data_IF_148865146386
#
_entry.id   IF_148865146386
#
_cell.length_a   1.000
_cell.length_b   1.000
_cell.length_c   1.000
_cell.angle_alpha   90.00
_cell.angle_beta   90.00
_cell.angle_gamma   90.00
#
_symmetry.space_group_name_H-M   'P 1'
#
loop_
_entity.id
_entity.type
_entity.pdbx_description
1 polymer ?
#
# COMPACT_ATOMS: atom_id res chain seq x y z
N UNK A 1 -9.66 12.05 15.30
CA UNK A 1 -10.38 12.37 14.72
C UNK A 1 -9.02 12.36 13.17
N UNK A 2 -9.43 11.59 12.11
CA UNK A 2 -8.53 12.20 10.58
C UNK A 2 -9.28 12.54 9.84
N UNK A 3 -8.94 13.60 9.15
CA UNK A 3 -9.70 13.92 8.01
C UNK A 3 -11.58 12.82 7.90
N UNK A 4 -12.14 13.99 8.09
CA UNK A 4 -13.85 13.44 7.87
C UNK A 4 -14.15 13.35 6.31
N UNK A 5 -14.25 11.90 6.00
CA UNK A 5 -15.09 11.64 4.85
C UNK A 5 -16.45 11.08 4.98
N UNK A 6 -17.16 11.66 4.29
CA UNK A 6 -18.44 11.29 4.72
C UNK A 6 -19.44 10.74 3.19
N UNK A 7 -20.26 9.83 3.61
CA UNK A 7 -20.97 9.59 2.32
C UNK A 7 -22.19 9.61 2.18
N UNK A 8 -23.14 9.96 1.93
CA UNK A 8 -24.60 9.92 2.45
C UNK A 8 -25.50 8.98 1.74
N UNK A 9 -26.42 8.33 2.65
CA UNK A 9 -27.18 7.23 1.80
C UNK A 9 -28.73 7.71 1.13
N UNK A 10 -29.34 6.86 0.84
CA UNK A 10 -30.49 7.00 -0.09
C UNK A 10 -31.61 7.02 1.25
N UNK A 11 -31.16 6.78 2.40
CA UNK A 11 -32.34 6.18 3.36
C UNK A 11 -31.61 7.60 4.25
N UNK A 12 -31.35 8.42 3.95
CA UNK A 12 -30.57 10.35 4.77
C UNK A 12 -29.66 9.59 5.51
N UNK A 13 -29.72 8.50 5.38
CA UNK A 13 -28.06 7.74 6.91
C UNK A 13 -26.76 8.76 5.91
N UNK A 14 -25.76 8.68 7.46
CA UNK A 14 -23.93 9.30 7.16
C UNK A 14 -23.33 8.05 7.11
N UNK A 15 -22.80 7.39 5.89
CA UNK A 15 -21.34 7.08 6.93
C UNK A 15 -20.47 8.25 6.78
N UNK A 16 -19.97 7.60 8.19
CA UNK A 16 -18.86 8.80 8.55
C UNK A 16 -17.56 7.73 8.71
N UNK A 17 -16.05 7.94 7.47
CA UNK A 17 -14.49 7.19 7.47
C UNK A 17 -13.87 8.15 8.38
N UNK A 18 -13.71 8.04 9.86
CA UNK A 18 -13.00 8.76 10.25
C UNK A 18 -12.07 8.60 11.46
N UNK A 19 -12.09 6.91 12.04
CA UNK A 19 -11.62 6.84 13.26
C UNK A 19 -10.66 5.97 12.83
N UNK A 20 -9.23 6.33 13.55
CA UNK A 20 -7.73 4.99 12.85
C UNK A 20 -7.89 4.26 14.70
N UNK A 21 -8.06 3.25 14.36
CA UNK A 21 -7.43 2.40 15.45
C UNK A 21 -6.19 1.63 15.72
N UNK A 22 -5.34 1.59 17.01
CA UNK A 22 -4.06 1.27 16.88
C UNK A 22 -3.81 0.12 17.83
N UNK A 23 -3.17 -0.49 17.59
CA UNK A 23 -2.48 -1.91 18.79
C UNK A 23 -3.55 -3.13 18.04
N UNK A 24 -4.36 -3.33 17.10
CA UNK A 24 -5.05 -4.07 17.02
C UNK A 24 -4.15 -5.48 16.27
N UNK A 25 -4.39 -6.16 17.12
CA UNK A 25 -3.91 -7.64 16.70
C UNK A 25 -4.92 -8.29 15.60
N UNK A 26 -4.75 -8.61 14.30
CA UNK A 26 -5.73 -8.88 13.37
C UNK A 26 -5.65 -10.44 12.89
N UNK A 27 -5.13 -11.04 14.06
CA UNK A 27 -5.07 -12.37 13.76
C UNK A 27 -5.77 -13.49 15.21
N UNK A 28 -5.81 -12.36 16.31
CA UNK A 28 -6.73 -12.34 17.23
C UNK A 28 -8.48 -12.15 17.47
N UNK A 29 -9.44 -13.10 17.41
CA UNK A 29 -10.49 -12.70 17.63
C UNK A 29 -10.74 -11.87 18.77
N UNK A 30 -10.22 -12.12 20.06
CA UNK A 30 -10.34 -11.29 21.13
C UNK A 30 -10.34 -9.72 21.02
N UNK A 31 -8.72 -10.02 20.65
CA UNK A 31 -8.21 -8.38 20.08
C UNK A 31 -9.47 -7.55 19.05
N UNK A 32 -9.65 -8.35 17.78
CA UNK A 32 -10.50 -7.82 16.89
C UNK A 32 -11.81 -7.67 18.10
N UNK A 33 -12.38 -8.09 18.49
CA UNK A 33 -13.96 -8.19 19.58
C UNK A 33 -13.63 -6.83 20.69
N UNK A 34 -12.77 -6.88 20.75
CA UNK A 34 -12.49 -5.64 22.02
C UNK A 34 -12.13 -4.01 21.44
N UNK A 35 -11.09 -3.89 20.01
CA UNK A 35 -11.16 -2.87 19.19
C UNK A 35 -12.44 -2.70 19.02
N UNK A 36 -13.24 -3.70 18.27
CA UNK A 36 -14.50 -3.08 17.93
C UNK A 36 -15.68 -2.07 18.68
N UNK A 37 -15.37 -3.06 20.47
CA UNK A 37 -16.61 -2.32 21.04
C UNK A 37 -15.57 -0.86 21.35
N UNK A 38 -14.16 -0.51 21.67
CA UNK A 38 -13.93 0.73 21.89
C UNK A 38 -14.35 1.47 20.67
N UNK A 39 -14.06 1.23 19.67
CA UNK A 39 -14.63 1.82 18.69
C UNK A 39 -16.09 2.39 17.92
N UNK A 40 -16.84 1.35 19.24
CA UNK A 40 -18.41 1.72 19.23
C UNK A 40 -18.53 2.74 20.12
N UNK A 41 -17.53 2.89 21.41
CA UNK A 41 -17.82 4.04 22.50
C UNK A 41 -16.89 5.24 21.63
N UNK A 42 -16.08 5.37 20.72
CA UNK A 42 -15.41 6.35 20.09
C UNK A 42 -16.37 6.85 18.97
N UNK A 43 -17.09 5.93 18.65
CA UNK A 43 -18.04 6.63 17.57
C UNK A 43 -19.27 7.76 18.32
N UNK A 44 -20.04 7.53 19.19
CA UNK A 44 -20.72 8.28 19.68
C UNK A 44 -20.01 9.69 20.20
N UNK A 45 -18.84 9.87 20.55
CA UNK A 45 -18.03 10.98 20.97
C UNK A 45 -17.91 11.58 19.71
N UNK A 46 -17.62 10.91 18.51
CA UNK A 46 -17.47 11.62 17.24
C UNK A 46 -18.68 12.02 16.62
N UNK A 47 -19.83 11.49 16.70
CA UNK A 47 -21.00 12.00 16.40
C UNK A 47 -21.68 13.31 17.67
N UNK A 48 -21.02 13.02 19.02
CA UNK A 48 -21.35 14.52 19.85
C UNK A 48 -20.34 15.78 19.20
N UNK A 49 -19.10 15.13 19.24
CA UNK A 49 -18.04 16.05 18.49
C UNK A 49 -18.51 16.83 17.07
N UNK A 50 -18.81 16.43 16.08
CA UNK A 50 -19.25 16.37 14.95
C UNK A 50 -20.96 17.78 15.13
N UNK A 51 -21.85 16.93 16.13
CA UNK A 51 -23.14 17.74 16.51
C UNK A 51 -22.56 19.15 17.47
N UNK A 52 -21.74 19.43 18.09
CA UNK A 52 -20.80 20.54 19.07
C UNK A 52 -20.11 21.54 17.82
N UNK A 53 -19.20 21.02 16.87
CA UNK A 53 -18.63 21.56 15.90
C UNK A 53 -19.38 22.05 14.70
N UNK A 54 -20.46 21.31 14.02
CA UNK A 54 -21.33 22.00 13.12
C UNK A 54 -22.62 21.73 13.85
N UNK A 55 -23.52 22.76 14.76
CA UNK A 55 -25.23 22.21 15.09
C UNK A 55 -26.12 22.33 13.72
N UNK A 56 -25.89 23.28 12.60
CA UNK A 56 -26.86 23.47 11.71
C UNK A 56 -26.94 22.07 10.77
N UNK A 57 -25.46 21.62 10.44
CA UNK A 57 -25.21 20.11 9.70
C UNK A 57 -25.83 19.01 10.63
N UNK A 58 -25.03 19.11 12.02
CA UNK A 58 -25.44 17.59 12.35
C UNK A 58 -26.06 17.80 13.54
N UNK A 59 -26.84 18.99 13.89
CA UNK A 59 -27.20 18.68 15.57
C UNK A 59 -28.29 17.78 15.76
N UNK A 60 -29.07 17.32 15.00
CA UNK A 60 -29.75 16.28 15.32
C UNK A 60 -29.52 14.97 15.03
N UNK A 61 -28.74 15.14 14.10
CA UNK A 61 -27.41 13.49 14.08
C UNK A 61 -27.54 12.65 15.11
N UNK A 62 -27.79 11.43 15.18
CA UNK A 62 -26.98 10.56 16.13
C UNK A 62 -26.62 9.00 15.46
N UNK A 63 -26.08 8.29 16.74
CA UNK A 63 -25.20 7.23 15.66
C UNK A 63 -26.27 6.17 15.64
N UNK A 64 -26.24 5.96 13.86
CA UNK A 64 -27.26 4.79 13.74
C UNK A 64 -26.80 3.50 13.85
N UNK A 65 -25.37 3.65 14.20
CA UNK A 65 -24.62 2.10 14.11
C UNK A 65 -23.02 2.34 13.83
N UNK A 66 -22.42 1.13 13.99
CA UNK A 66 -21.48 1.02 13.60
C UNK A 66 -21.20 0.06 12.98
N UNK A 67 -19.80 0.04 12.11
CA UNK A 67 -19.57 -1.50 10.99
C UNK A 67 -19.53 -2.52 12.07
N UNK A 68 -19.71 -3.73 11.49
CA UNK A 68 -19.93 -5.09 12.18
C UNK A 68 -18.50 -5.56 12.31
N UNK A 69 -17.53 -5.33 11.80
CA UNK A 69 -16.78 -5.75 11.53
C UNK A 69 -15.22 -4.69 11.57
N UNK A 70 -14.22 -4.75 12.03
CA UNK A 70 -13.10 -3.70 11.82
C UNK A 70 -12.81 -4.23 10.61
N UNK A 71 -12.03 -2.86 9.40
CA UNK A 71 -11.62 -3.14 8.39
C UNK A 71 -10.01 -3.16 8.39
N UNK A 72 -9.57 -3.85 9.04
CA UNK A 72 -8.12 -4.51 8.72
C UNK A 72 -7.32 -4.27 7.56
N UNK A 73 -6.20 -3.53 7.42
CA UNK A 73 -6.05 -2.81 6.46
C UNK A 73 -4.21 -4.19 5.84
N UNK A 74 -3.91 -4.45 7.29
CA UNK A 74 -2.70 -5.51 6.97
C UNK A 74 -2.85 -6.37 8.11
N UNK A 75 -2.26 -7.72 7.70
CA UNK A 75 -2.05 -8.50 8.58
C UNK A 75 -0.53 -9.50 8.13
N UNK A 76 -1.10 -10.66 7.51
CA UNK A 76 -0.58 -11.31 6.76
C UNK A 76 -0.48 -11.78 5.59
N UNK A 77 0.91 -12.10 5.19
CA UNK A 77 0.87 -12.31 3.19
C UNK A 77 0.86 -13.57 2.73
N UNK A 78 0.19 -14.03 1.98
CA UNK A 78 0.27 -15.45 1.90
C UNK A 78 2.04 -15.64 0.92
N UNK A 79 2.39 -16.95 1.18
CA UNK A 79 3.74 -17.69 0.44
C UNK A 79 3.43 -18.30 -0.30
N UNK A 80 2.51 -16.88 -1.63
CA UNK A 80 2.26 -17.87 -2.78
C UNK A 80 3.55 -18.48 -3.69
N UNK A 81 3.14 -19.07 -4.86
CA UNK A 81 4.24 -19.03 -5.87
C UNK A 81 4.81 -18.07 -6.21
N UNK A 82 3.95 -16.03 -6.26
CA UNK A 82 4.91 -15.51 -6.69
C UNK A 82 4.55 -14.61 -5.74
N UNK A 83 5.49 -13.55 -5.51
CA UNK A 83 4.81 -12.80 -4.49
C UNK A 83 5.47 -11.33 -5.19
N UNK A 84 4.41 -10.70 -5.45
CA UNK A 84 4.18 -9.09 -6.34
C UNK A 84 5.28 -8.32 -5.17
N UNK A 85 6.03 -7.31 -6.25
CA UNK A 85 6.61 -6.46 -5.26
C UNK A 85 6.44 -5.13 -5.24
N UNK A 86 7.34 -4.08 -3.86
CA UNK A 86 6.49 -2.98 -4.24
C UNK A 86 6.98 -1.60 -5.30
N UNK A 87 8.69 -2.32 -6.07
CA UNK A 87 8.96 -1.67 -7.15
C UNK A 87 8.22 -2.77 -8.77
N UNK A 88 7.68 -3.19 -8.40
CA UNK A 88 6.65 -4.05 -9.49
C UNK A 88 5.93 -2.92 -9.90
N UNK A 89 4.68 -3.31 -8.77
CA UNK A 89 3.63 -2.50 -8.06
C UNK A 89 4.38 -0.95 -9.02
N UNK A 90 5.05 -0.36 -8.22
CA UNK A 90 5.44 1.21 -8.36
C UNK A 90 5.84 1.56 -10.02
N UNK A 91 6.34 0.49 -10.28
CA UNK A 91 7.09 0.51 -12.28
C UNK A 91 6.09 0.19 -13.22
N UNK A 92 5.19 -0.28 -12.87
CA UNK A 92 3.98 -0.39 -13.85
C UNK A 92 4.40 -2.33 -14.38
N UNK A 93 5.11 -3.11 -13.76
CA UNK A 93 5.66 -4.31 -14.50
C UNK A 93 4.10 -5.17 -14.88
N UNK A 94 4.02 -5.60 -15.93
CA UNK A 94 3.38 -6.57 -16.69
C UNK A 94 3.75 -7.83 -16.39
N UNK A 95 2.56 -8.77 -17.04
CA UNK A 95 3.13 -10.57 -16.59
C UNK A 95 2.14 -10.73 -17.88
N UNK A 96 3.28 -12.14 -17.98
CA UNK A 96 2.26 -12.89 -18.78
C UNK A 96 0.79 -13.62 -18.11
N UNK A 97 0.93 -13.61 -17.21
CA UNK A 97 -0.14 -14.37 -16.71
C UNK A 97 -0.71 -13.13 -15.64
N UNK A 98 -0.75 -12.27 -15.81
CA UNK A 98 -1.94 -11.14 -15.51
C UNK A 98 -3.38 -11.67 -15.51
N UNK A 99 -4.25 -11.29 -14.42
CA UNK A 99 -5.41 -11.85 -14.51
C UNK A 99 -6.20 -10.71 -13.63
N UNK A 100 -5.43 -9.17 -13.91
CA UNK A 100 -6.10 -8.17 -12.74
C UNK A 100 -4.55 -6.69 -13.39
N UNK A 101 -5.56 -5.42 -13.58
CA UNK A 101 -4.56 -4.75 -13.62
C UNK A 101 -4.77 -3.71 -12.31
N UNK A 102 -3.94 -3.22 -12.03
CA UNK A 102 -3.89 -2.52 -10.48
C UNK A 102 -3.30 -0.64 -11.13
N UNK A 103 -3.22 0.18 -10.26
CA UNK A 103 -2.94 1.85 -10.33
C UNK A 103 -3.29 2.19 -9.38
N UNK A 104 -3.53 2.08 -8.04
CA UNK A 104 -3.75 2.87 -6.71
C UNK A 104 -2.27 3.28 -6.63
N UNK A 105 -2.13 4.66 -5.16
CA UNK A 105 -1.26 4.78 -5.32
C UNK A 105 -0.50 3.89 -3.79
N UNK A 106 0.51 3.85 -3.81
CA UNK A 106 1.73 3.21 -2.64
C UNK A 106 1.04 4.23 -1.36
N UNK A 107 -0.65 4.12 -0.66
CA UNK A 107 -0.52 5.08 -0.25
C UNK A 107 -0.78 3.60 1.37
N UNK A 108 -0.04 3.75 2.19
CA UNK A 108 -0.07 3.23 3.46
C UNK A 108 -0.52 4.25 4.51
N UNK A 109 -1.15 3.35 5.67
CA UNK A 109 -1.22 4.18 6.93
C UNK A 109 -0.59 3.93 7.70
N UNK A 110 -0.13 4.70 8.90
CA UNK A 110 0.25 4.83 9.91
C UNK A 110 0.20 4.02 10.69
N UNK A 111 0.99 3.42 11.54
CA UNK A 111 1.07 2.06 12.60
C UNK A 111 1.31 2.49 14.18
N UNK A 112 1.39 4.16 13.80
CA UNK A 112 1.66 4.62 15.58
C UNK A 112 0.95 5.95 15.27
N UNK A 113 0.40 6.50 16.74
CA UNK A 113 -0.21 7.53 16.80
C UNK A 113 0.94 8.60 16.59
N UNK A 114 0.64 9.47 15.48
CA UNK A 114 1.36 11.22 15.40
C UNK A 114 2.52 10.54 14.58
N UNK A 115 2.49 9.26 14.32
CA UNK A 115 3.56 8.79 12.34
C UNK A 115 3.05 9.60 11.50
N UNK A 116 3.84 9.89 10.24
CA UNK A 116 2.90 10.13 8.84
C UNK A 116 2.75 9.08 8.20
N UNK A 117 1.99 9.43 7.23
CA UNK A 117 1.51 8.17 6.33
C UNK A 117 2.61 7.73 5.25
N UNK A 118 2.94 6.69 4.94
CA UNK A 118 3.31 6.02 4.32
C UNK A 118 3.16 6.14 2.77
N UNK A 119 3.28 6.62 2.34
CA UNK A 119 3.61 7.66 0.65
C UNK A 119 4.70 7.61 -0.33
N UNK A 120 4.61 6.58 -0.65
CA UNK A 120 5.61 5.98 -1.48
C UNK A 120 5.57 5.57 -2.99
N UNK A 121 4.56 7.18 -3.75
CA UNK A 121 4.53 7.20 -4.93
C UNK A 121 3.14 6.49 -5.21
N UNK A 122 2.93 7.53 -6.82
CA UNK A 122 1.84 6.80 -7.72
C UNK A 122 2.33 5.92 -8.73
N UNK A 123 1.70 4.47 -8.88
CA UNK A 123 2.52 3.88 -9.86
C UNK A 123 1.98 4.26 -11.08
N UNK A 124 2.84 3.49 -11.84
CA UNK A 124 2.01 3.03 -13.63
C UNK A 124 1.24 2.19 -13.56
N UNK A 125 0.23 1.64 -14.29
CA UNK A 125 -0.90 0.48 -14.08
C UNK A 125 0.09 -0.99 -13.95
N UNK A 126 0.11 -1.89 -13.33
CA UNK A 126 0.62 -2.95 -13.00
C UNK A 126 -0.18 -3.50 -12.81
N UNK A 127 -0.02 -5.18 -13.84
CA UNK A 127 -0.48 -6.50 -13.44
C UNK A 127 -0.21 -7.19 -12.18
N UNK A 128 -1.61 -8.00 -11.68
CA UNK A 128 -0.95 -8.87 -10.72
C UNK A 128 -1.47 -10.20 -11.10
N UNK A 129 -0.20 -11.22 -11.59
CA UNK A 129 -0.29 -12.53 -11.57
C UNK A 129 -0.72 -13.11 -11.29
N UNK A 130 -1.59 -14.37 -11.79
CA UNK A 130 -2.43 -15.30 -11.02
C UNK A 130 -1.41 -16.21 -10.45
N UNK A 131 -0.15 -16.48 -10.38
CA UNK A 131 0.63 -17.24 -9.01
C UNK A 131 0.84 -16.08 -7.87
N UNK A 132 0.18 -14.90 -7.92
CA UNK A 132 -0.60 -14.56 -6.86
C UNK A 132 -0.98 -14.35 -5.71
N UNK A 133 -2.14 -15.75 -6.44
CA UNK A 133 -3.17 -15.90 -6.08
C UNK A 133 -3.01 -17.66 -5.14
N UNK A 134 -1.90 -17.92 -5.38
CA UNK A 134 -2.05 -19.35 -4.98
C UNK A 134 -1.18 -19.66 -4.44
N UNK A 135 -1.19 -20.79 -3.12
CA UNK A 135 -0.54 -20.44 -2.09
C UNK A 135 0.62 -21.64 -2.84
N UNK A 136 1.77 -21.72 -2.05
CA UNK A 136 3.17 -22.88 -2.06
C UNK A 136 2.39 -24.33 -2.20
N UNK A 137 1.85 -24.39 -1.36
CA UNK A 137 1.57 -25.60 -0.06
C UNK A 137 0.45 -25.92 -0.47
N UNK A 138 -0.71 -25.64 -0.94
CA UNK A 138 -2.11 -26.13 -1.34
C UNK A 138 -2.64 -25.54 -2.42
N UNK A 139 -2.79 -26.94 -3.22
CA UNK A 139 -3.47 -26.82 -4.32
C UNK A 139 -4.66 -26.36 -4.98
N UNK A 140 -5.61 -26.92 -4.49
CA UNK A 140 -6.79 -26.19 -4.34
C UNK A 140 -7.50 -25.71 -3.84
N UNK A 141 -6.74 -24.13 -3.65
CA UNK A 141 -7.20 -23.04 -2.64
C UNK A 141 -6.20 -21.68 -3.60
N UNK A 142 -7.12 -20.56 -3.79
CA UNK A 142 -6.33 -19.33 -4.25
C UNK A 142 -7.26 -18.50 -3.11
N UNK A 143 -6.77 -17.45 -2.88
CA UNK A 143 -6.44 -16.45 -1.93
C UNK A 143 -6.77 -15.16 -2.42
N UNK A 144 -7.75 -14.40 -3.03
CA UNK A 144 -7.86 -13.38 -3.27
C UNK A 144 -8.39 -12.23 -2.26
N UNK A 145 -7.75 -11.83 -1.39
CA UNK A 145 -8.00 -10.64 -0.12
C UNK A 145 -6.45 -10.49 -0.20
N UNK A 146 -6.49 -9.25 0.62
CA UNK A 146 -5.08 -8.32 1.06
C UNK A 146 -4.45 -9.15 1.26
N UNK A 147 -4.45 -10.42 2.25
CA UNK A 147 -3.23 -11.46 2.29
C UNK A 147 -3.00 -12.58 0.99
N UNK A 148 -3.51 -12.22 -0.25
CA UNK A 148 -2.56 -12.54 -1.12
C UNK A 148 -1.13 -12.67 -1.14
N UNK A 149 -0.46 -13.38 -2.16
CA UNK A 149 1.04 -13.24 -2.65
C UNK A 149 1.71 -11.58 -2.67
N UNK A 150 1.35 -10.83 -1.68
CA UNK A 150 1.95 -9.42 -1.98
C UNK A 150 3.42 -8.77 -1.13
N UNK A 151 4.36 -8.31 -1.29
CA UNK A 151 5.17 -7.81 -0.07
C UNK A 151 4.16 -6.58 0.44
N UNK A 152 4.41 -6.05 1.85
CA UNK A 152 3.85 -5.57 2.55
C UNK A 152 3.31 -3.93 2.10
N UNK A 153 4.60 -3.71 1.38
CA UNK A 153 4.60 -2.16 0.82
C UNK A 153 3.63 -2.43 -0.73
N UNK A 154 4.08 -3.23 -1.41
CA UNK A 154 2.89 -3.63 -2.36
C UNK A 154 1.22 -3.77 -2.11
N UNK A 155 1.26 -4.03 -1.19
CA UNK A 155 -0.06 -3.90 -0.34
C UNK A 155 -1.04 -2.88 -0.14
N UNK A 156 0.14 -2.05 0.03
CA UNK A 156 -0.48 -0.42 -0.37
C UNK A 156 -1.18 0.31 -1.35
N UNK A 157 -0.98 -0.45 -2.30
CA UNK A 157 -1.58 -0.13 -3.36
C UNK A 157 -2.61 -1.36 -4.16
N UNK A 158 -2.04 -2.65 -3.85
CA UNK A 158 -2.68 -4.09 -4.38
C UNK A 158 -4.00 -3.98 -3.67
N UNK A 159 -4.22 -4.06 -1.96
CA UNK A 159 -5.27 -3.94 -1.62
C UNK A 159 -6.55 -3.85 -1.25
N UNK A 160 -6.61 -2.66 -2.43
CA UNK A 160 -7.91 -1.79 -2.65
C UNK A 160 -8.89 -2.85 -2.70
N UNK A 161 -10.29 -2.40 -2.77
CA UNK A 161 -11.65 -3.04 -3.34
C UNK A 161 -11.74 -3.29 -4.37
N UNK A 162 -11.52 -2.31 -5.41
CA UNK A 162 -11.62 -2.60 -6.68
C UNK A 162 -10.66 -3.59 -7.82
N UNK A 163 -9.57 -3.46 -7.16
CA UNK A 163 -8.16 -5.05 -7.74
C UNK A 163 -8.66 -5.77 -6.78
N UNK A 164 -9.26 -6.15 -5.56
CA UNK A 164 -9.86 -6.97 -5.25
C UNK A 164 -10.85 -8.00 -5.35
N UNK A 165 -11.79 -6.86 -5.97
CA UNK A 165 -13.16 -7.51 -6.75
C UNK A 165 -12.25 -7.86 -8.38
N UNK A 166 -11.58 -7.64 -8.50
CA UNK A 166 -10.91 -8.75 -10.32
C UNK A 166 -10.39 -9.47 -9.59
N UNK A 167 -9.33 -9.55 -8.84
CA UNK A 167 -9.03 -10.91 -8.41
C UNK A 167 -9.77 -11.68 -8.09
N UNK A 168 -10.91 -11.75 -7.01
CA UNK A 168 -12.20 -12.61 -6.49
C UNK A 168 -12.67 -12.79 -8.35
N UNK A 169 -12.95 -12.38 -9.16
CA UNK A 169 -13.51 -12.36 -10.81
C UNK A 169 -12.59 -13.59 -11.56
N UNK A 170 -11.25 -13.46 -11.30
CA UNK A 170 -10.50 -14.39 -12.02
C UNK A 170 -10.17 -15.35 -10.85
N UNK A 171 -10.25 -15.39 -9.63
CA UNK A 171 -10.30 -16.44 -9.02
C UNK A 171 -11.73 -17.71 -9.50
N UNK A 172 -12.85 -16.88 -9.65
CA UNK A 172 -14.14 -17.61 -9.82
C UNK A 172 -14.14 -17.94 -11.54
N UNK A 173 -13.14 -17.34 -12.32
CA UNK A 173 -13.00 -17.81 -13.66
C UNK A 173 -12.35 -19.73 -13.66
N UNK A 174 -11.04 -19.43 -12.97
CA UNK A 174 -10.31 -19.67 -12.60
C UNK A 174 -10.71 -21.88 -11.84
N UNK A 175 -11.45 -21.21 -10.61
CA UNK A 175 -12.18 -22.26 -10.46
C UNK A 175 -13.31 -23.26 -11.39
N UNK A 176 -13.73 -22.42 -12.30
CA UNK A 176 -14.70 -22.82 -13.34
C UNK A 176 -14.01 -23.87 -14.19
N UNK A 177 -12.43 -23.29 -14.88
CA UNK A 177 -11.80 -23.97 -15.81
C UNK A 177 -11.46 -25.38 -15.46
N UNK A 178 -11.40 -25.73 -13.74
CA UNK A 178 -10.68 -26.43 -13.35
C UNK A 178 -11.68 -27.92 -12.90
N UNK A 179 -13.24 -27.04 -13.34
CA UNK A 179 -14.34 -28.04 -12.66
C UNK A 179 -14.27 -29.29 -13.53
N UNK A 180 -14.58 -30.42 -13.65
CA UNK A 180 -14.96 -31.82 -14.46
C UNK A 180 -16.22 -31.93 -15.38
N UNK A 181 -17.03 -31.65 -14.83
CA UNK A 181 -18.41 -31.01 -15.63
C UNK A 181 -18.32 -29.45 -16.20
N UNK A 182 -18.40 -29.36 -17.59
CA UNK A 182 -18.62 -28.29 -18.51
C UNK A 182 -19.57 -27.69 -17.71
N UNK A 183 -19.21 -26.02 -17.41
CA UNK A 183 -20.14 -25.02 -17.98
C UNK A 183 -20.80 -24.54 -19.18
N UNK A 184 -21.89 -24.38 -19.31
CA UNK A 184 -22.13 -23.58 -21.23
C UNK A 184 -20.88 -22.20 -21.18
N UNK A 185 -20.51 -22.70 -22.44
CA UNK A 185 -19.21 -21.77 -23.21
C UNK A 185 -17.93 -22.07 -22.27
N UNK A 186 -17.94 -22.75 -21.21
CA UNK A 186 -16.64 -23.27 -21.10
C UNK A 186 -15.54 -24.36 -21.16
N UNK A 187 -14.69 -24.52 -22.14
CA UNK A 187 -13.73 -25.19 -22.52
C UNK A 187 -13.13 -25.76 -21.20
N UNK A 188 -13.43 -27.30 -21.11
CA UNK A 188 -12.47 -28.03 -20.34
C UNK A 188 -10.95 -27.85 -19.98
N UNK A 189 -10.55 -27.58 -19.38
CA UNK A 189 -9.18 -27.89 -19.27
C UNK A 189 -8.66 -29.03 -18.79
N UNK A 190 -7.72 -30.09 -18.90
CA UNK A 190 -7.75 -31.35 -18.11
C UNK A 190 -6.75 -31.16 -17.41
N UNK A 191 -6.91 -30.12 -16.33
CA UNK A 191 -5.94 -29.69 -14.88
C UNK A 191 -6.52 -30.42 -13.92
N UNK A 192 -5.44 -30.67 -13.24
CA UNK A 192 -6.20 -31.56 -11.68
C UNK A 192 -6.08 -30.16 -10.69
N UNK A 193 -5.56 -29.03 -10.74
CA UNK A 193 -4.82 -28.01 -9.69
C UNK A 193 -4.62 -26.93 -10.12
N UNK A 194 -4.89 -25.81 -9.43
CA UNK A 194 -4.17 -24.08 -9.76
C UNK A 194 -2.90 -24.16 -9.82
N UNK A 195 -1.87 -25.14 -8.99
CA UNK A 195 -0.33 -24.93 -9.61
C UNK A 195 -0.62 -25.48 -11.35
N UNK A 196 -0.79 -26.22 -11.67
CA UNK A 196 -1.10 -26.77 -13.09
C UNK A 196 -1.59 -25.81 -13.91
N UNK A 197 -2.54 -25.17 -13.49
CA UNK A 197 -3.19 -23.48 -14.39
C UNK A 197 -1.89 -22.88 -14.38
N UNK A 198 -1.15 -22.40 -13.27
CA UNK A 198 -0.04 -21.38 -13.02
C UNK A 198 1.05 -21.89 -13.95
N UNK A 199 1.43 -23.23 -14.12
CA UNK A 199 2.14 -23.56 -15.17
C UNK A 199 1.80 -23.84 -16.39
N UNK A 200 0.53 -23.42 -16.97
CA UNK A 200 0.32 -23.80 -18.11
C UNK A 200 0.22 -22.80 -18.78
N UNK A 201 0.53 -21.90 -19.77
CA UNK A 201 -0.15 -20.56 -20.45
C UNK A 201 -0.50 -21.38 -21.52
N UNK A 202 -1.14 -22.33 -21.88
CA UNK A 202 -2.48 -22.47 -23.21
C UNK A 202 -3.35 -22.07 -21.34
N UNK A 203 -3.41 -22.57 -20.60
CA UNK A 203 -4.58 -22.35 -19.56
C UNK A 203 -4.30 -20.91 -19.10
N UNK A 204 -3.57 -20.25 -18.74
CA UNK A 204 -3.41 -18.79 -18.45
C UNK A 204 -4.07 -17.89 -19.62
N UNK A 205 -3.69 -18.60 -20.57
CA UNK A 205 -4.32 -17.71 -22.08
C UNK A 205 -5.93 -17.93 -22.13
N UNK A 206 -6.40 -19.62 -21.85
CA UNK A 206 -7.75 -19.31 -21.50
C UNK A 206 -8.82 -18.79 -20.58
N UNK A 207 -7.66 -18.43 -19.67
CA UNK A 207 -8.14 -18.02 -18.09
C UNK A 207 -8.45 -16.30 -18.55
N UNK A 208 -6.91 -15.51 -18.79
CA UNK A 208 -7.28 -14.06 -19.42
C UNK A 208 -8.29 -14.24 -20.43
N UNK A 209 -8.14 -14.82 -21.64
CA UNK A 209 -9.15 -14.63 -22.90
C UNK A 209 -10.79 -14.40 -22.05
N UNK A 210 -11.58 -15.57 -21.29
CA UNK A 210 -12.56 -15.67 -20.64
C UNK A 210 -12.68 -14.21 -19.74
N UNK A 211 -11.39 -13.61 -18.90
CA UNK A 211 -11.55 -12.78 -18.00
C UNK A 211 -11.96 -11.06 -19.24
N UNK A 212 -10.66 -10.95 -20.11
CA UNK A 212 -11.47 -10.38 -21.07
C UNK A 212 -13.00 -9.85 -22.20
N UNK A 213 -13.29 -11.15 -22.06
CA UNK A 213 -14.75 -11.54 -22.33
C UNK A 213 -15.62 -10.47 -21.60
N UNK A 214 -15.59 -10.65 -20.33
CA UNK A 214 -16.08 -10.31 -19.50
C UNK A 214 -15.97 -9.37 -18.65
N UNK A 215 -15.19 -8.62 -20.00
CA UNK A 215 -14.66 -6.99 -19.32
C UNK A 215 -13.53 -6.50 -18.50
N UNK A 216 -12.87 -7.59 -17.85
CA UNK A 216 -11.66 -7.45 -17.06
C UNK A 216 -10.65 -6.53 -18.38
N UNK A 217 -9.78 -5.19 -17.87
CA UNK A 217 -8.19 -5.18 -17.93
C UNK A 217 -7.70 -5.17 -17.52
N UNK A 218 -6.53 -5.91 -18.30
CA UNK A 218 -5.78 -7.28 -18.20
C UNK A 218 -4.08 -6.37 -18.18
N UNK A 219 -3.79 -5.59 -19.10
CA UNK A 219 -2.91 -4.88 -19.41
C UNK A 219 -3.22 -3.22 -19.66
N UNK A 220 -2.29 -2.42 -19.52
CA UNK A 220 -1.95 -1.20 -20.26
C UNK A 220 -1.18 -0.92 -21.09
N UNK A 221 -0.79 0.49 -22.20
CA UNK A 221 0.07 0.48 -22.87
C UNK A 221 1.01 1.83 -22.14
N UNK A 222 0.13 2.35 -20.95
CA UNK A 222 1.45 3.26 -20.22
C UNK A 222 2.20 2.14 -19.21
N UNK A 223 3.32 2.48 -18.73
CA UNK A 223 4.27 1.57 -17.97
C UNK A 223 4.99 3.11 -17.60
N UNK A 224 6.10 2.71 -16.39
CA UNK A 224 6.67 3.15 -15.80
C UNK A 224 8.42 3.47 -16.35
N UNK A 225 8.91 4.44 -15.52
CA UNK A 225 10.54 4.89 -16.11
C UNK A 225 11.66 4.15 -15.17
N UNK A 226 11.92 2.99 -15.25
CA UNK A 226 13.13 2.10 -14.72
C UNK A 226 14.39 3.15 -14.94
N UNK A 227 15.03 3.73 -13.81
CA UNK A 227 16.34 4.24 -13.55
C UNK A 227 17.48 3.22 -13.58
N UNK A 228 17.66 2.35 -14.02
CA UNK A 228 18.69 1.22 -13.46
C UNK A 228 20.01 1.37 -13.28
N UNK A 229 20.55 2.53 -14.09
CA UNK A 229 21.48 2.91 -14.20
C UNK A 229 21.57 4.50 -13.69
N UNK A 230 20.78 4.92 -13.38
CA UNK A 230 21.09 6.38 -11.87
C UNK A 230 21.68 6.07 -10.59
N UNK A 231 22.69 6.52 -10.44
CA UNK A 231 23.15 6.30 -8.47
C UNK A 231 21.80 6.36 -7.73
N UNK A 232 22.09 5.00 -7.00
CA UNK A 232 21.38 5.10 -5.81
C UNK A 232 19.89 4.14 -6.19
N UNK A 233 19.72 3.94 -7.39
CA UNK A 233 18.49 2.94 -8.10
C UNK A 233 18.37 1.92 -6.61
N UNK A 234 19.84 0.97 -7.05
CA UNK A 234 19.10 -0.78 -6.15
C UNK A 234 19.01 -0.41 -4.73
N UNK A 235 19.60 0.55 -4.19
CA UNK A 235 19.12 1.16 -2.56
C UNK A 235 17.70 1.93 -2.47
N UNK A 236 17.27 2.75 -3.30
CA UNK A 236 15.62 2.97 -3.69
C UNK A 236 15.06 2.07 -3.59
N UNK A 237 15.08 0.84 -4.70
CA UNK A 237 14.59 -0.16 -4.57
C UNK A 237 14.35 -1.14 -3.61
N UNK A 238 15.49 -1.35 -2.77
CA UNK A 238 15.11 -2.25 -1.28
C UNK A 238 14.46 -0.91 -0.30
N UNK A 239 14.62 -0.41 -0.22
CA UNK A 239 14.24 1.01 0.75
C UNK A 239 12.61 0.96 0.62
N UNK A 240 12.25 1.11 -1.16
CA UNK A 240 11.14 0.69 -1.28
C UNK A 240 10.10 -0.15 -0.87
N UNK A 241 11.07 -1.48 -1.30
CA UNK A 241 10.18 -2.82 -0.48
C UNK A 241 10.02 -2.81 1.15
N UNK A 242 10.64 -1.74 1.47
CA UNK A 242 11.05 -1.73 3.04
C UNK A 242 9.62 -0.66 3.91
N UNK A 243 8.90 0.00 2.36
CA UNK A 243 8.41 1.35 2.98
C UNK A 243 9.19 2.74 3.33
N UNK A 244 10.32 2.33 2.75
CA UNK A 244 11.45 3.58 3.76
C UNK A 244 11.88 4.43 2.23
N UNK A 245 11.08 4.19 1.13
CA UNK A 245 11.39 5.43 0.18
C UNK A 245 10.39 6.06 0.05
N UNK A 246 10.02 7.49 0.72
CA UNK A 246 8.97 8.29 0.17
C UNK A 246 8.77 8.82 -0.86
N UNK A 247 7.90 9.19 -1.81
CA UNK A 247 8.06 9.42 -2.90
C UNK A 247 6.26 10.28 -3.39
N UNK A 248 6.69 11.43 -3.79
CA UNK A 248 5.79 12.28 -4.01
C UNK A 248 4.73 11.73 -5.03
N UNK A 249 3.29 12.42 -5.07
CA UNK A 249 2.75 11.95 -6.04
C UNK A 249 2.67 11.91 -7.38
N UNK A 250 3.20 13.32 -8.08
CA UNK A 250 3.43 13.92 -9.40
C UNK A 250 4.27 12.48 -9.96
N UNK A 251 4.81 12.61 -9.07
CA UNK A 251 5.94 11.02 -9.73
C UNK A 251 5.10 9.29 -10.27
N UNK A 252 4.77 9.65 -11.42
CA UNK A 252 3.98 8.29 -11.61
C UNK A 252 5.33 7.40 -12.11
N UNK A 253 4.82 6.42 -12.07
CA UNK A 253 5.78 4.97 -12.77
C UNK A 253 6.80 4.82 -12.47
N UNK A 254 8.02 5.86 -11.44
CA UNK A 254 9.23 6.19 -11.67
C UNK A 254 9.19 6.47 -9.98
N UNK A 255 10.84 5.97 -9.65
CA UNK A 255 11.66 6.76 -8.66
C UNK A 255 11.99 7.96 -8.91
N UNK A 256 12.29 8.69 -9.90
CA UNK A 256 12.46 10.38 -9.69
C UNK A 256 13.93 10.36 -9.10
N UNK A 257 14.88 9.54 -9.27
CA UNK A 257 16.27 9.62 -8.68
C UNK A 257 17.11 10.67 -8.94
N UNK A 258 16.74 11.38 -10.26
CA UNK A 258 17.54 13.21 -10.39
C UNK A 258 16.95 13.88 -9.90
N UNK A 259 15.74 13.78 -9.44
CA UNK A 259 14.49 14.97 -8.71
C UNK A 259 15.23 14.97 -7.68
N UNK A 260 15.01 16.52 -6.87
CA UNK A 260 15.18 16.58 -5.46
C UNK A 260 14.43 15.97 -4.72
N UNK A 261 15.01 15.59 -3.67
CA UNK A 261 13.96 14.69 -2.52
C UNK A 261 13.38 16.18 -1.81
N UNK A 262 12.36 15.82 -1.18
CA UNK A 262 11.86 16.92 -0.15
C UNK A 262 12.38 16.48 1.55
N UNK A 263 11.96 17.61 2.11
CA UNK A 263 12.85 17.62 3.49
C UNK A 263 11.57 16.85 3.82
N UNK A 264 10.28 16.84 3.96
CA UNK A 264 9.65 16.05 5.01
C UNK A 264 9.73 14.35 4.54
N UNK A 265 9.91 14.38 3.20
CA UNK A 265 9.91 12.84 2.53
C UNK A 265 10.98 12.19 3.03
N UNK A 266 12.46 12.88 3.33
CA UNK A 266 13.47 12.11 3.79
C UNK A 266 13.68 12.02 5.36
N UNK A 267 13.16 13.04 6.15
CA UNK A 267 12.41 12.81 7.91
C UNK A 267 11.37 11.80 7.50
N UNK A 268 10.71 11.75 6.97
CA UNK A 268 9.57 10.22 7.25
C UNK A 268 9.73 9.18 7.34
N UNK A 269 10.87 9.16 6.24
CA UNK A 269 11.63 7.36 6.53
C UNK A 269 12.43 7.00 7.34
N UNK A 270 13.04 8.43 7.79
CA UNK A 270 13.40 7.73 9.21
C UNK A 270 12.82 7.74 10.03
N UNK A 271 11.86 8.72 10.36
CA UNK A 271 10.67 8.70 11.44
C UNK A 271 10.22 7.17 11.35
N UNK A 272 9.69 6.81 10.28
CA UNK A 272 8.89 5.59 10.41
C UNK A 272 9.84 3.98 10.35
N UNK A 273 11.35 4.28 10.20
CA UNK A 273 12.36 3.04 11.04
C UNK A 273 12.64 3.39 12.32
N UNK A 274 12.48 4.61 12.85
CA UNK A 274 12.97 5.03 14.33
C UNK A 274 11.77 4.56 15.02
N UNK A 275 10.43 4.85 14.41
CA UNK A 275 9.73 4.49 15.51
C UNK A 275 9.89 2.86 15.30
N UNK A 276 9.90 1.76 14.48
CA UNK A 276 9.84 0.64 14.10
C UNK A 276 11.12 -0.07 15.17
N UNK A 277 12.04 0.44 14.90
CA UNK A 277 13.20 -0.36 15.08
C UNK A 277 14.60 0.44 15.28
N UNK A 278 14.31 1.82 15.91
CA UNK A 278 15.55 2.79 16.11
C UNK A 278 15.89 3.39 17.78
N UNK A 279 16.94 3.72 18.05
CA UNK A 279 16.64 4.15 19.12
C UNK A 279 16.05 5.23 19.59
N UNK A 280 15.43 5.37 20.59
CA UNK A 280 14.43 6.70 20.99
C UNK A 280 15.37 8.01 20.65
N UNK A 281 16.31 8.00 21.29
CA UNK A 281 17.39 9.61 20.81
C UNK A 281 17.64 9.81 19.25
N UNK A 282 17.35 9.56 18.62
CA UNK A 282 17.25 9.33 17.02
C UNK A 282 15.87 9.66 16.34
N UNK A 283 14.84 9.21 17.09
CA UNK A 283 13.42 9.35 17.05
C UNK A 283 13.05 10.66 17.24
N UNK A 284 13.97 10.94 18.72
CA UNK A 284 13.46 12.72 18.88
C UNK A 284 14.23 13.96 18.56
N UNK A 285 15.20 13.24 18.19
CA UNK A 285 15.82 14.48 16.75
C UNK A 285 14.78 14.11 15.39
N UNK A 286 14.46 13.32 14.86
CA UNK A 286 13.72 13.31 13.49
C UNK A 286 12.56 14.12 14.46
N UNK A 287 11.93 14.27 15.18
CA UNK A 287 10.58 14.70 15.04
C UNK A 287 10.79 15.89 15.99
N UNK A 288 11.52 16.65 16.29
CA UNK A 288 12.27 17.91 16.76
C UNK A 288 12.66 18.96 15.39
N UNK A 289 13.65 17.81 14.02
CA UNK A 289 13.64 18.27 13.39
C UNK A 289 12.35 18.64 12.23
N UNK A 290 11.09 17.92 12.46
CA UNK A 290 9.72 18.35 11.75
C UNK A 290 9.06 19.35 12.74
N UNK A 291 9.15 19.55 13.50
CA UNK A 291 8.75 20.57 14.41
C UNK A 291 9.27 21.79 13.96
N UNK A 292 10.45 22.06 13.54
CA UNK A 292 11.62 22.97 13.88
C UNK A 292 11.35 23.66 12.01
N UNK A 293 11.69 22.65 11.24
CA UNK A 293 11.51 22.96 10.01
C UNK A 293 10.16 22.41 9.28
N UNK A 294 9.05 22.87 10.28
CA UNK A 294 7.49 22.94 9.38
C UNK A 294 7.08 23.31 8.37
N UNK A 295 7.59 24.49 8.18
CA UNK A 295 7.16 25.48 6.82
C UNK A 295 8.20 25.18 5.28
N UNK A 296 9.10 24.17 5.60
CA UNK A 296 10.00 23.54 4.81
C UNK A 296 10.23 22.06 4.28
N UNK A 297 8.63 21.83 4.81
CA UNK A 297 8.57 19.93 5.01
C UNK A 297 8.32 19.90 3.22
N UNK A 298 7.84 20.66 2.72
CA UNK A 298 7.45 20.00 1.23
C UNK A 298 8.20 21.08 0.32
N UNK A 299 9.40 21.32 0.87
CA UNK A 299 10.77 22.14 0.02
C UNK A 299 11.87 20.83 -0.40
N UNK A 300 12.58 20.94 -1.70
CA UNK A 300 13.41 20.84 -1.58
C UNK A 300 15.01 20.47 -0.74
N UNK A 301 15.06 19.51 -0.27
CA UNK A 301 16.23 18.77 0.96
C UNK A 301 17.61 19.84 0.54
N UNK A 302 17.82 20.94 1.53
CA UNK A 302 19.23 21.43 0.85
C UNK A 302 20.29 21.07 2.17
N UNK A 303 21.27 21.04 1.36
CA UNK A 303 22.56 20.38 1.64
C UNK A 303 22.68 20.76 3.47
N UNK A 304 22.49 21.82 2.78
CA UNK A 304 23.50 22.78 4.38
C UNK A 304 22.08 21.86 6.13
N UNK A 305 20.78 21.98 5.33
CA UNK A 305 20.04 21.20 6.52
C UNK A 305 20.57 19.86 6.37
N UNK A 306 20.73 18.86 5.68
CA UNK A 306 20.49 17.74 5.17
C UNK A 306 22.26 17.59 6.41
N UNK A 307 23.04 17.93 6.17
CA UNK A 307 24.31 18.39 7.10
C UNK A 307 24.16 18.50 9.16
N UNK A 308 23.12 19.89 8.80
CA UNK A 308 22.65 19.69 10.25
C UNK A 308 22.25 18.51 10.63
N UNK A 309 21.40 17.82 10.13
CA UNK A 309 20.56 16.82 10.48
C UNK A 309 21.49 15.61 11.11
N UNK A 310 22.57 15.38 10.08
CA UNK A 310 23.55 14.73 10.13
C UNK A 310 24.19 14.38 11.50
N UNK A 311 24.69 15.66 11.53
CA UNK A 311 25.38 16.08 12.76
C UNK A 311 24.55 15.62 13.98
N UNK A 312 23.17 16.05 14.21
CA UNK A 312 22.51 15.98 15.08
C UNK A 312 22.12 14.55 15.33
N UNK A 313 22.11 13.79 14.34
CA UNK A 313 21.97 12.08 14.19
C UNK A 313 23.84 11.35 14.80
N UNK A 314 24.56 12.59 15.00
CA UNK A 314 25.94 11.94 15.34
C UNK A 314 26.31 10.78 13.97
N UNK A 315 26.18 11.70 13.12
CA UNK A 315 26.94 11.54 11.30
C UNK A 315 27.98 12.33 10.80
N UNK A 316 28.29 11.75 9.95
CA UNK A 316 29.29 12.54 10.02
C UNK A 316 28.91 13.67 8.43
N UNK A 317 29.30 14.93 7.94
CA UNK A 317 29.03 15.72 7.16
C UNK A 317 29.47 15.15 5.86
N UNK A 318 28.66 15.45 4.50
CA UNK A 318 28.27 14.77 3.30
C UNK A 318 28.65 16.12 2.05
N UNK A 319 30.03 15.89 1.17
CA UNK A 319 30.21 17.43 -0.02
C UNK A 319 28.91 16.61 -0.60
N UNK A 320 28.50 17.33 -1.70
CA UNK A 320 27.85 16.89 -2.68
C UNK A 320 26.86 18.37 -3.49
N UNK A 321 26.56 18.55 -4.55
CA UNK A 321 25.30 19.76 -5.17
C UNK A 321 24.22 19.80 -4.22
N UNK A 322 23.78 21.06 -4.20
CA UNK A 322 22.57 21.11 -3.87
C UNK A 322 21.60 21.67 -4.80
N UNK A 323 20.11 21.20 -4.94
CA UNK A 323 19.58 20.47 -3.81
C UNK A 323 19.87 18.55 -3.78
N UNK A 324 19.80 18.13 -2.65
CA UNK A 324 20.02 16.68 -2.39
C UNK A 324 18.82 16.20 -3.26
N UNK A 325 19.96 15.17 -4.20
CA UNK A 325 18.49 14.28 -5.06
C UNK A 325 18.33 13.02 -4.83
N UNK A 326 16.94 12.21 -4.98
CA UNK A 326 16.28 11.40 -4.32
C UNK A 326 17.46 10.26 -4.50
N UNK A 327 18.15 10.31 -5.39
CA UNK A 327 19.36 8.73 -5.76
C UNK A 327 20.21 9.34 -4.73
N UNK A 328 20.87 10.61 -4.11
CA UNK A 328 21.42 10.64 -3.14
C UNK A 328 21.43 10.14 -1.70
N UNK A 329 19.86 10.33 -1.51
CA UNK A 329 19.16 10.37 -0.64
C UNK A 329 18.78 8.76 -0.11
N UNK A 330 18.30 8.26 -1.43
CA UNK A 330 18.42 6.52 -1.25
C UNK A 330 19.92 6.14 -0.96
N UNK A 331 21.26 6.66 -1.35
CA UNK A 331 22.31 6.07 -1.05
C UNK A 331 22.49 5.70 0.28
N UNK A 332 21.94 7.34 1.23
CA UNK A 332 22.63 8.05 2.32
C UNK A 332 21.52 6.85 3.48
N UNK A 333 20.28 7.24 3.16
CA UNK A 333 19.14 6.53 3.71
C UNK A 333 19.51 4.63 4.12
N UNK A 334 20.18 3.78 3.01
CA UNK A 334 20.04 2.71 3.12
C UNK A 334 21.44 2.59 3.75
N UNK A 335 22.24 3.00 4.41
CA UNK A 335 23.36 3.10 5.30
C UNK A 335 22.95 3.41 6.34
N UNK A 336 21.52 4.40 6.66
CA UNK A 336 21.61 5.07 7.72
C UNK A 336 20.63 3.82 8.61
N UNK A 337 19.93 2.83 7.56
CA UNK A 337 18.15 2.37 7.46
C UNK A 337 18.84 0.50 7.71
N UNK A 338 19.73 0.36 8.28
CA UNK A 338 20.27 -0.91 7.76
C UNK A 338 19.36 -2.18 7.88
#
# INVERSE_FOLDING_TARGET
>A
LRGLNLSRQDDGSLLVNALLLFGVEGADPLSLERKRVEAALEAERVVAYLRGKDPLLFGTAHLAGVAPSLYIRESRHLKALYRLKAEEVLLGRTFPDAVALGGYPLDGQVYFPGETPYLLGTPAPYGVPFRSLVPRELRNLLVVSQAAGFDSAAAFSARVVPLQMALGEAAGVAAALLRKAPQAGLTKVPLADFHELAASGQALEALRKRLAQRGARLSSPEGGRVEVERPGYREAVVLLRRGLFAGPYYLKGSLGLSEPVLLGDFLANLEHYYRAKGPEERLRVVLKARELFREELQKPLKRLTLNQLLQALGEGRLSGADPVTRGEAALLLYRLLP
#
